data_IF_012729564775
#
_entry.id   IF_012729564775
#
_cell.length_a   1.000
_cell.length_b   1.000
_cell.length_c   1.000
_cell.angle_alpha   90.00
_cell.angle_beta   90.00
_cell.angle_gamma   90.00
#
_symmetry.space_group_name_H-M   'P 1'
#
loop_
_entity.id
_entity.type
_entity.pdbx_description
1 polymer ?
#
# COMPACT_ATOMS: atom_id res chain seq x y z
N UNK A 1 1.82 25.62 4.81
CA UNK A 1 1.66 25.77 2.55
C UNK A 1 0.37 26.06 2.46
N UNK A 2 0.41 26.90 1.33
CA UNK A 2 -0.36 27.58 0.71
C UNK A 2 -1.81 27.30 0.15
N UNK A 3 -2.46 27.48 -0.38
CA UNK A 3 -3.58 27.30 -1.50
C UNK A 3 -2.88 27.18 -2.66
N UNK A 4 -3.02 26.08 -3.69
CA UNK A 4 -2.70 25.87 -5.02
C UNK A 4 -3.98 25.76 -5.75
N UNK A 5 -4.45 26.55 -6.66
CA UNK A 5 -5.00 26.44 -8.26
C UNK A 5 -4.55 25.35 -9.27
N UNK A 6 -5.91 24.30 -9.11
CA UNK A 6 -5.67 23.03 -9.77
C UNK A 6 -6.60 23.43 -11.06
N UNK A 7 -6.49 22.71 -12.11
CA UNK A 7 -7.01 22.82 -13.44
C UNK A 7 -8.37 21.72 -12.96
N UNK A 8 -9.46 22.44 -13.66
CA UNK A 8 -10.65 21.27 -13.25
C UNK A 8 -10.81 20.13 -13.89
N UNK A 9 -10.08 19.93 -15.15
CA UNK A 9 -9.93 18.86 -15.89
C UNK A 9 -8.12 18.53 -16.77
N UNK A 10 -7.28 18.28 -15.42
CA UNK A 10 -6.18 17.90 -15.65
C UNK A 10 -5.98 17.21 -16.59
N UNK A 11 -5.35 16.95 -18.24
CA UNK A 11 -4.96 16.24 -19.10
C UNK A 11 -3.66 15.63 -19.09
N UNK A 12 -2.41 16.58 -18.09
CA UNK A 12 -0.91 15.65 -18.05
C UNK A 12 -0.53 15.78 -16.86
N UNK A 13 -1.11 14.76 -16.59
CA UNK A 13 -0.93 14.66 -14.69
C UNK A 13 0.62 14.03 -14.55
N UNK A 14 0.61 14.17 -13.64
CA UNK A 14 2.32 13.54 -12.83
C UNK A 14 1.80 13.16 -11.47
N UNK A 15 2.29 11.64 -10.96
CA UNK A 15 2.19 10.98 -10.11
C UNK A 15 3.03 11.04 -9.63
N UNK A 16 3.82 11.66 -8.60
CA UNK A 16 5.04 11.60 -8.03
C UNK A 16 5.48 10.81 -6.62
N UNK A 17 4.18 9.58 -6.57
CA UNK A 17 4.45 7.94 -5.72
C UNK A 17 3.33 7.37 -6.07
N UNK A 18 3.45 6.15 -5.81
CA UNK A 18 3.65 4.91 -5.83
C UNK A 18 1.71 4.54 -5.56
N UNK A 19 1.54 5.48 -4.74
CA UNK A 19 -0.38 5.48 -3.95
C UNK A 19 -0.78 6.26 -5.18
N UNK A 20 -0.12 7.69 -5.70
CA UNK A 20 -0.69 8.77 -6.76
C UNK A 20 -1.23 7.94 -8.06
N UNK A 21 0.04 6.89 -8.20
CA UNK A 21 -0.44 6.27 -9.66
C UNK A 21 -1.61 5.46 -9.75
N UNK A 22 -1.34 4.20 -8.70
CA UNK A 22 -2.42 3.45 -8.60
C UNK A 22 -4.60 4.24 -8.36
N UNK A 23 -4.11 5.54 -7.97
CA UNK A 23 -5.06 6.11 -7.35
C UNK A 23 -6.05 6.41 -8.39
N UNK A 24 -4.99 7.01 -9.46
CA UNK A 24 -5.15 7.91 -10.59
C UNK A 24 -5.74 6.79 -11.56
N UNK A 25 -5.22 5.69 -11.96
CA UNK A 25 -5.33 4.57 -12.55
C UNK A 25 -6.59 3.92 -12.31
N UNK A 26 -6.98 3.80 -11.30
CA UNK A 26 -8.63 3.33 -10.37
C UNK A 26 -9.51 4.50 -10.72
N UNK A 27 -9.56 5.83 -11.01
CA UNK A 27 -9.79 7.26 -11.01
C UNK A 27 -10.10 7.07 -12.57
N UNK A 28 -9.55 6.12 -13.31
CA UNK A 28 -9.76 6.54 -14.82
C UNK A 28 -8.79 7.14 -15.43
N UNK A 29 -7.46 7.87 -15.14
CA UNK A 29 -6.63 8.82 -14.97
C UNK A 29 -5.28 8.23 -15.48
N UNK A 30 -4.79 8.28 -16.42
CA UNK A 30 -3.60 7.83 -17.43
C UNK A 30 -2.63 8.93 -16.62
N UNK A 31 -1.74 8.67 -15.83
CA UNK A 31 -0.58 10.29 -15.88
C UNK A 31 0.31 9.93 -16.84
N UNK A 32 0.66 10.69 -17.49
CA UNK A 32 1.72 11.06 -18.48
C UNK A 32 3.15 10.88 -17.91
N UNK A 33 3.80 10.63 -16.86
CA UNK A 33 4.89 9.92 -15.92
C UNK A 33 4.82 9.77 -14.34
N UNK A 34 5.16 8.70 -13.78
CA UNK A 34 5.41 8.13 -12.77
C UNK A 34 6.80 7.66 -12.28
N UNK A 35 6.51 7.82 -10.75
CA UNK A 35 8.12 6.87 -10.19
C UNK A 35 8.26 5.45 -9.85
N UNK A 36 8.73 4.71 -9.51
CA UNK A 36 8.35 3.60 -8.99
C UNK A 36 9.45 3.74 -7.56
N UNK A 37 8.35 2.30 -6.69
CA UNK A 37 8.60 2.81 -5.28
C UNK A 37 10.50 1.82 -5.20
N UNK A 38 10.25 0.23 -5.63
CA UNK A 38 11.58 -0.04 -5.87
C UNK A 38 11.46 -1.24 -6.98
N UNK A 39 12.60 -1.49 -7.52
CA UNK A 39 12.55 -2.76 -8.51
C UNK A 39 12.80 -2.48 -9.79
N UNK A 40 13.09 -0.63 -9.98
CA UNK A 40 12.78 0.27 -11.33
C UNK A 40 11.45 0.03 -12.53
N UNK A 41 10.52 -0.38 -11.78
CA UNK A 41 9.19 -1.13 -12.32
C UNK A 41 8.16 -0.32 -11.77
N UNK A 42 7.21 -0.35 -12.33
CA UNK A 42 5.67 -0.34 -11.85
C UNK A 42 5.30 -1.28 -11.20
N UNK A 43 4.24 -1.24 -10.43
CA UNK A 43 3.76 -2.54 -9.59
C UNK A 43 3.23 -3.61 -10.22
N UNK A 44 3.46 -5.35 -10.32
CA UNK A 44 2.81 -5.62 -11.13
C UNK A 44 1.24 -5.98 -11.25
N UNK A 45 1.23 -5.13 -10.38
CA UNK A 45 -1.05 -5.28 -10.31
C UNK A 45 -1.40 -4.16 -11.15
N UNK A 46 -0.53 -3.82 -11.75
CA UNK A 46 -1.05 -2.63 -12.49
C UNK A 46 -0.55 -2.77 -13.83
N UNK A 47 0.06 -4.39 -14.24
CA UNK A 47 0.05 -4.31 -15.58
C UNK A 47 -0.35 -4.38 -16.92
N UNK A 48 -0.43 -3.52 -17.40
CA UNK A 48 -1.76 -3.30 -18.58
C UNK A 48 -2.02 -2.06 -18.55
N UNK A 49 -1.81 -1.67 -17.28
CA UNK A 49 -2.28 0.31 -17.65
C UNK A 49 -1.20 1.12 -17.15
N UNK A 50 0.04 0.54 -17.49
CA UNK A 50 1.02 2.06 -17.67
C UNK A 50 1.73 1.80 -18.62
N UNK A 51 1.05 1.56 -19.57
CA UNK A 51 1.62 1.77 -21.17
C UNK A 51 1.74 3.09 -21.44
N UNK A 52 2.81 3.81 -22.03
CA UNK A 52 2.77 5.23 -22.24
C UNK A 52 3.23 5.62 -20.63
N UNK A 53 3.34 5.32 -19.87
CA UNK A 53 3.96 6.32 -18.76
C UNK A 53 5.15 6.47 -18.96
N UNK A 54 5.64 8.08 -18.31
CA UNK A 54 7.28 8.43 -18.76
C UNK A 54 7.72 7.71 -17.19
N UNK A 55 8.48 6.76 -17.04
CA UNK A 55 9.43 6.29 -15.73
C UNK A 55 10.35 7.57 -15.44
N UNK A 56 9.39 8.33 -14.12
CA UNK A 56 10.62 9.68 -13.69
C UNK A 56 11.94 8.97 -12.47
N UNK A 57 11.90 8.03 -12.72
CA UNK A 57 12.75 7.29 -11.33
C UNK A 57 12.17 6.60 -9.67
N UNK A 58 12.95 6.77 -9.27
CA UNK A 58 12.43 6.31 -7.63
C UNK A 58 11.73 7.48 -7.19
N UNK A 59 10.92 7.45 -6.25
CA UNK A 59 10.32 8.27 -5.81
C UNK A 59 10.82 9.13 -4.93
N UNK A 60 12.26 8.36 -4.00
CA UNK A 60 12.98 9.66 -3.24
C UNK A 60 13.35 10.65 -4.03
N UNK A 61 14.00 10.39 -5.27
CA UNK A 61 14.61 10.64 -5.86
C UNK A 61 14.30 10.98 -7.49
N UNK A 62 12.82 11.73 -7.48
CA UNK A 62 12.49 11.42 -9.30
C UNK A 62 13.42 12.60 -9.67
N UNK A 63 13.41 12.77 -11.22
CA UNK A 63 14.22 13.28 -12.26
C UNK A 63 13.21 14.41 -12.75
N UNK A 64 13.37 15.64 -11.77
CA UNK A 64 13.15 17.15 -12.09
C UNK A 64 13.16 17.67 -13.47
N UNK A 65 13.92 17.11 -14.20
CA UNK A 65 15.00 17.38 -15.71
C UNK A 65 13.34 16.94 -16.46
N UNK A 66 13.26 15.33 -16.28
CA UNK A 66 12.58 14.94 -17.37
C UNK A 66 10.68 15.41 -16.74
N UNK A 67 10.41 15.54 -15.64
CA UNK A 67 9.10 15.87 -14.80
C UNK A 67 9.11 17.22 -16.00
N UNK A 68 9.90 18.64 -16.31
CA UNK A 68 9.38 19.62 -16.89
C UNK A 68 9.59 19.20 -18.24
N UNK A 69 10.26 18.23 -19.03
CA UNK A 69 10.25 17.93 -20.50
C UNK A 69 8.86 17.47 -20.60
N UNK A 70 7.83 16.90 -19.75
CA UNK A 70 6.03 15.70 -19.60
C UNK A 70 5.34 17.69 -19.98
N UNK A 71 6.10 18.55 -19.31
CA UNK A 71 5.25 19.98 -19.16
C UNK A 71 3.93 19.36 -18.77
N UNK A 72 3.60 18.82 -17.33
CA UNK A 72 2.50 19.00 -16.30
C UNK A 72 1.66 19.89 -16.53
N UNK A 73 0.14 19.76 -16.14
CA UNK A 73 -0.68 20.47 -15.74
C UNK A 73 -1.33 20.70 -14.85
N UNK A 74 -0.81 19.72 -13.83
CA UNK A 74 -0.51 18.83 -12.53
C UNK A 74 0.11 17.75 -12.49
N UNK A 75 0.52 18.10 -10.41
CA UNK A 75 2.11 17.37 -9.81
C UNK A 75 1.35 17.15 -8.80
N UNK A 76 0.74 15.82 -8.62
CA UNK A 76 0.41 15.10 -7.15
C UNK A 76 1.84 14.26 -6.33
N UNK A 77 2.25 14.73 -5.34
CA UNK A 77 3.16 13.99 -4.08
C UNK A 77 2.96 14.16 -3.18
N UNK A 78 3.46 13.29 -2.16
CA UNK A 78 3.34 13.14 -0.74
C UNK A 78 4.47 13.51 -0.48
N UNK A 79 5.51 13.85 -0.82
CA UNK A 79 6.43 13.96 -0.50
C UNK A 79 7.91 14.31 -1.63
N UNK A 80 9.23 15.04 -0.94
CA UNK A 80 9.36 15.61 0.33
C UNK A 80 8.98 17.44 -0.42
N UNK A 81 8.80 18.12 0.78
CA UNK A 81 8.69 19.02 0.75
C UNK A 81 10.39 20.06 0.41
N UNK A 82 11.38 19.46 -0.07
CA UNK A 82 12.19 19.79 -0.18
C UNK A 82 12.44 20.17 -2.07
N UNK A 83 11.30 19.53 -2.58
CA UNK A 83 11.78 19.31 -4.13
C UNK A 83 10.81 20.45 -4.45
N UNK A 84 9.83 20.48 -3.58
CA UNK A 84 8.76 21.12 -3.70
C UNK A 84 9.15 22.60 -4.24
N UNK A 85 9.95 23.36 -4.03
CA UNK A 85 9.91 24.77 -5.01
C UNK A 85 10.17 24.81 -6.28
N UNK A 86 10.98 23.11 -6.75
CA UNK A 86 11.33 22.92 -8.09
C UNK A 86 10.38 22.82 -8.88
N UNK A 87 9.38 21.87 -7.87
CA UNK A 87 8.26 21.07 -8.94
C UNK A 87 7.10 22.42 -9.00
N UNK A 88 6.97 23.30 -8.25
CA UNK A 88 5.93 24.65 -8.27
C UNK A 88 6.40 25.14 -9.32
N UNK A 89 7.45 25.38 -10.05
CA UNK A 89 7.69 26.42 -10.79
C UNK A 89 7.70 26.02 -12.45
N UNK A 90 7.34 24.40 -11.77
CA UNK A 90 6.89 23.50 -13.41
C UNK A 90 5.58 23.74 -13.80
N UNK A 91 4.84 23.13 -12.78
CA UNK A 91 3.24 23.27 -12.85
C UNK A 91 2.53 23.05 -11.62
N UNK A 92 0.98 23.45 -11.41
CA UNK A 92 0.81 23.33 -10.38
C UNK A 92 0.81 22.17 -9.33
N UNK A 93 1.11 22.22 -8.15
CA UNK A 93 1.81 21.01 -7.56
C UNK A 93 1.21 21.03 -5.74
N UNK A 94 0.61 19.87 -6.30
CA UNK A 94 -0.78 19.34 -4.58
C UNK A 94 0.35 18.31 -4.11
N UNK A 95 0.95 18.80 -2.79
CA UNK A 95 1.41 17.95 -1.48
C UNK A 95 0.28 17.35 -0.70
N UNK A 96 0.32 16.00 -0.80
CA UNK A 96 -1.08 15.44 0.31
C UNK A 96 0.21 15.39 1.43
N UNK A 97 -0.46 15.87 2.84
CA UNK A 97 0.40 15.32 4.01
C UNK A 97 0.37 14.17 4.61
N UNK A 98 1.13 13.02 4.12
CA UNK A 98 0.56 11.92 4.95
C UNK A 98 1.35 11.68 5.82
N UNK A 99 2.02 12.55 6.75
CA UNK A 99 2.32 12.68 8.05
C UNK A 99 1.53 12.75 9.07
N UNK A 100 0.70 14.09 8.76
CA UNK A 100 -0.74 14.53 9.64
C UNK A 100 -1.27 13.49 9.88
N UNK A 101 -1.46 12.72 8.49
CA UNK A 101 -2.73 12.15 8.52
C UNK A 101 -1.97 10.69 9.22
N UNK A 102 -1.39 9.97 9.38
CA UNK A 102 -0.59 8.73 9.96
C UNK A 102 -1.18 8.25 11.61
N UNK A 103 -1.59 9.23 12.02
CA UNK A 103 -2.53 9.24 13.19
C UNK A 103 -4.16 8.74 13.10
N UNK A 104 -4.43 9.28 12.01
CA UNK A 104 -5.80 8.63 11.53
C UNK A 104 -5.88 7.57 11.09
N UNK A 105 -7.13 6.97 11.19
CA UNK A 105 -7.80 5.68 10.80
C UNK A 105 -7.82 5.71 9.16
N UNK A 106 -7.74 4.33 8.35
CA UNK A 106 -7.81 4.83 7.24
C UNK A 106 -7.80 5.49 5.84
N UNK A 107 -5.93 6.39 6.51
CA UNK A 107 -5.27 7.38 5.31
C UNK A 107 -5.55 6.92 4.26
N UNK A 108 -5.44 5.86 3.67
CA UNK A 108 -5.19 5.36 2.35
C UNK A 108 -6.48 5.57 1.52
N UNK A 109 -7.45 5.56 2.48
CA UNK A 109 -9.01 5.72 1.91
C UNK A 109 -9.44 7.60 1.77
N UNK A 110 -9.07 8.28 2.52
CA UNK A 110 -8.75 9.63 2.89
C UNK A 110 -7.85 9.76 1.56
N UNK A 111 -6.61 9.32 1.37
CA UNK A 111 -5.82 9.92 0.38
C UNK A 111 -6.51 9.60 -1.08
N UNK A 112 -6.85 8.41 -1.31
CA UNK A 112 -7.74 8.13 -2.61
C UNK A 112 -8.94 9.40 -2.90
N UNK A 113 -9.85 9.26 -1.87
CA UNK A 113 -11.19 10.44 -1.83
C UNK A 113 -10.36 12.29 -1.88
N UNK A 114 -9.31 12.06 -1.60
CA UNK A 114 -8.65 13.48 -1.87
C UNK A 114 -8.31 13.66 -3.33
N UNK A 115 -7.23 12.28 -4.02
CA UNK A 115 -7.18 12.49 -5.25
C UNK A 115 -8.37 12.53 -6.19
N UNK A 116 -9.42 11.84 -5.79
CA UNK A 116 -10.81 11.83 -6.82
C UNK A 116 -11.56 13.35 -6.36
N UNK A 117 -11.17 13.96 -5.33
CA UNK A 117 -11.79 15.08 -5.59
C UNK A 117 -11.06 16.52 -6.20
N UNK A 118 -9.48 16.21 -6.11
CA UNK A 118 -8.41 17.25 -6.86
C UNK A 118 -8.41 16.60 -8.11
N UNK A 119 -8.54 15.57 -8.82
CA UNK A 119 -8.79 15.26 -10.21
C UNK A 119 -10.36 15.22 -10.68
N UNK A 120 -11.17 15.94 -9.90
CA UNK A 120 -12.70 16.05 -10.37
C UNK A 120 -13.52 15.12 -10.77
N UNK A 121 -13.01 13.55 -10.00
CA UNK A 121 -13.41 12.30 -10.44
C UNK A 121 -13.92 12.07 -9.53
N UNK A 122 -15.06 12.49 -8.33
CA UNK A 122 -16.12 12.24 -7.11
C UNK A 122 -16.65 10.96 -7.68
N UNK A 123 -17.59 10.84 -8.51
CA UNK A 123 -18.89 9.97 -9.55
C UNK A 123 -17.88 8.81 -9.46
N UNK A 124 -16.59 8.44 -10.10
CA UNK A 124 -15.83 7.33 -10.44
C UNK A 124 -15.16 7.12 -9.57
N UNK A 125 -14.44 7.84 -7.92
CA UNK A 125 -14.46 7.74 -6.70
C UNK A 125 -15.64 6.94 -6.04
N UNK A 126 -16.72 7.15 -6.40
CA UNK A 126 -17.84 6.82 -5.27
C UNK A 126 -18.36 5.02 -6.04
N UNK A 127 -17.90 4.97 -7.18
CA UNK A 127 -18.38 3.52 -7.85
C UNK A 127 -16.43 2.86 -7.60
N UNK A 128 -16.12 3.35 -7.49
CA UNK A 128 -14.79 2.44 -6.96
C UNK A 128 -15.15 1.98 -5.39
N UNK A 129 -15.55 2.75 -4.63
CA UNK A 129 -15.69 2.48 -3.09
C UNK A 129 -17.19 1.48 -3.06
N UNK A 130 -17.78 1.71 -4.07
CA UNK A 130 -19.31 0.55 -4.35
C UNK A 130 -18.75 -1.19 -4.62
N UNK A 131 -17.55 -1.38 -5.78
CA UNK A 131 -16.81 -2.27 -6.32
C UNK A 131 -16.26 -2.54 -4.78
N UNK A 132 -15.30 -1.73 -3.80
CA UNK A 132 -14.47 -2.64 -2.63
C UNK A 132 -15.69 -3.48 -2.37
N UNK A 133 -16.70 -2.00 -1.34
CA UNK A 133 -17.21 -2.75 -0.19
C UNK A 133 -18.43 -3.84 -0.89
N UNK A 134 -19.20 -4.33 -2.22
CA UNK A 134 -19.10 -5.06 -2.27
C UNK A 134 -17.90 -6.54 -2.43
N UNK A 135 -17.13 -6.55 -2.85
CA UNK A 135 -16.25 -7.16 -2.99
C UNK A 135 -15.49 -8.18 -1.02
N UNK A 136 -15.52 -7.07 -0.90
CA UNK A 136 -15.42 -6.96 0.81
C UNK A 136 -16.86 -8.10 1.50
N UNK A 137 -17.82 -7.26 0.96
CA UNK A 137 -19.13 -8.31 1.62
C UNK A 137 -18.97 -9.68 0.94
N UNK A 138 -18.69 -10.15 -0.35
CA UNK A 138 -18.71 -11.27 -0.88
C UNK A 138 -17.97 -12.25 -0.18
N UNK A 139 -16.22 -11.58 0.13
CA UNK A 139 -15.09 -12.42 1.06
C UNK A 139 -15.56 -13.01 2.45
N UNK A 140 -16.60 -11.97 2.98
CA UNK A 140 -16.24 -11.82 4.49
C UNK A 140 -18.17 -13.38 4.25
N UNK A 141 -18.39 -13.16 3.22
CA UNK A 141 -19.81 -14.47 2.93
C UNK A 141 -18.95 -16.10 2.76
N UNK A 142 -18.14 -15.80 1.85
CA UNK A 142 -17.13 -16.72 1.53
C UNK A 142 -16.46 -17.48 2.85
N UNK A 143 -15.57 -16.59 3.60
CA UNK A 143 -14.79 -16.68 4.71
C UNK A 143 -15.66 -17.16 5.69
N UNK A 144 -17.33 -17.30 6.04
CA UNK A 144 -18.64 -17.67 7.25
C UNK A 144 -17.67 -17.43 8.67
N UNK A 145 -17.76 -18.41 9.59
CA UNK A 145 -16.87 -18.53 10.54
C UNK A 145 -15.60 -19.16 11.01
N UNK A 146 -15.07 -19.80 9.57
CA UNK A 146 -13.71 -20.15 9.56
C UNK A 146 -12.84 -19.69 10.57
N UNK A 147 -12.67 -18.24 10.73
CA UNK A 147 -11.96 -17.15 11.28
C UNK A 147 -12.35 -16.59 12.31
N UNK A 148 -13.22 -16.97 12.88
CA UNK A 148 -13.83 -16.08 13.62
C UNK A 148 -13.50 -16.15 15.32
N UNK A 149 -12.63 -17.26 15.36
CA UNK A 149 -12.05 -17.22 16.53
C UNK A 149 -10.36 -17.30 15.99
N UNK A 150 -9.95 -16.76 15.28
CA UNK A 150 -8.34 -17.03 15.02
C UNK A 150 -7.83 -15.67 14.85
N UNK A 151 -6.69 -15.13 14.59
CA UNK A 151 -5.73 -13.95 14.62
C UNK A 151 -4.94 -14.42 13.31
N UNK A 152 -5.13 -13.10 12.58
CA UNK A 152 -4.35 -13.14 10.99
C UNK A 152 -3.24 -12.18 11.41
N UNK A 153 -2.36 -12.65 11.12
CA UNK A 153 -0.93 -11.50 11.52
C UNK A 153 -0.17 -11.51 10.17
N UNK A 154 0.18 -9.80 9.88
CA UNK A 154 1.15 -9.65 8.82
C UNK A 154 2.26 -8.74 9.41
N UNK A 155 3.49 -9.71 8.79
CA UNK A 155 4.84 -9.55 9.08
C UNK A 155 5.56 -8.40 7.67
N UNK A 156 5.99 -7.63 7.87
CA UNK A 156 6.95 -6.99 6.78
C UNK A 156 8.28 -6.73 7.01
N UNK A 157 9.35 -7.25 6.23
CA UNK A 157 10.78 -7.63 6.66
C UNK A 157 10.93 -6.54 5.67
N UNK A 158 12.21 -5.41 6.63
CA UNK A 158 12.63 -4.54 5.23
C UNK A 158 13.86 -3.65 6.23
N UNK A 159 14.94 -3.30 5.81
CA UNK A 159 15.94 -2.33 5.69
C UNK A 159 16.54 -3.25 7.00
N UNK A 160 16.82 -4.23 7.31
CA UNK A 160 17.20 -4.74 8.70
C UNK A 160 16.27 -5.16 9.69
N UNK A 161 15.16 -4.65 9.90
CA UNK A 161 14.13 -5.08 10.95
C UNK A 161 12.82 -5.80 10.34
N UNK A 162 12.06 -6.21 11.55
CA UNK A 162 10.81 -6.73 11.69
C UNK A 162 9.49 -5.96 11.79
N UNK A 163 8.89 -5.50 10.95
CA UNK A 163 7.46 -4.87 11.42
C UNK A 163 6.34 -5.34 11.12
N UNK A 164 4.96 -4.95 11.67
CA UNK A 164 3.99 -5.23 11.67
C UNK A 164 3.25 -3.55 11.34
N UNK A 165 2.30 -3.71 10.58
CA UNK A 165 1.42 -2.88 10.12
C UNK A 165 0.34 -3.08 10.92
N UNK A 166 -0.28 -1.94 11.98
CA UNK A 166 -1.44 -2.35 12.94
C UNK A 166 -2.88 -1.86 12.60
N UNK A 167 -4.22 -2.31 13.00
CA UNK A 167 -5.26 -2.15 12.25
C UNK A 167 -5.71 -0.64 11.78
N UNK A 168 -4.83 0.49 11.52
CA UNK A 168 -4.85 1.78 11.39
C UNK A 168 -4.55 1.74 9.92
N UNK A 169 -3.87 0.18 9.35
CA UNK A 169 -3.03 0.73 8.60
C UNK A 169 -3.53 0.28 7.20
N UNK A 170 -3.01 0.39 5.83
CA UNK A 170 -3.99 -0.13 4.50
C UNK A 170 -4.15 -1.98 4.88
N UNK A 171 -3.10 -2.42 5.01
CA UNK A 171 -3.70 -3.86 5.35
C UNK A 171 -4.85 -4.54 6.58
N UNK A 172 -4.43 -3.70 7.56
CA UNK A 172 -5.05 -3.99 8.70
C UNK A 172 -6.63 -2.92 8.19
N UNK A 173 -6.68 -1.99 7.57
CA UNK A 173 -7.97 -1.57 7.50
C UNK A 173 -8.95 -2.78 6.52
N UNK A 174 -8.37 -3.40 5.46
CA UNK A 174 -8.99 -4.42 4.49
C UNK A 174 -9.26 -5.59 5.32
N UNK A 175 -7.92 -6.33 6.29
CA UNK A 175 -8.70 -7.24 7.25
C UNK A 175 -9.78 -6.96 8.12
N UNK A 176 -9.82 -5.79 8.75
CA UNK A 176 -10.91 -5.48 9.90
C UNK A 176 -12.14 -5.65 8.74
N UNK A 177 -12.19 -4.38 7.66
CA UNK A 177 -13.38 -4.89 6.55
C UNK A 177 -13.74 -5.93 6.68
N UNK A 178 -13.19 -7.07 6.48
CA UNK A 178 -12.99 -8.06 6.32
C UNK A 178 -13.54 -9.09 7.38
N UNK A 179 -14.04 -8.73 8.58
CA UNK A 179 -14.20 -9.31 9.90
C UNK A 179 -12.65 -10.32 10.08
N UNK A 180 -11.32 -10.51 9.82
CA UNK A 180 -11.03 -10.54 10.40
C UNK A 180 -9.85 -10.18 11.43
N UNK A 181 -9.67 -11.08 12.37
CA UNK A 181 -8.49 -10.21 13.47
C UNK A 181 -7.50 -10.39 13.38
N UNK A 182 -7.25 -9.28 14.26
CA UNK A 182 -5.32 -8.72 14.44
C UNK A 182 -4.95 -9.83 15.55
N UNK A 183 -3.70 -10.05 15.92
CA UNK A 183 -3.25 -10.43 16.82
C UNK A 183 -3.29 -9.12 18.04
N UNK A 184 -2.99 -9.71 19.35
CA UNK A 184 -3.21 -8.48 20.22
C UNK A 184 -2.11 -7.16 19.98
N UNK A 185 -0.82 -8.16 20.16
CA UNK A 185 0.37 -7.27 19.77
C UNK A 185 0.07 -6.26 18.36
N UNK A 186 -0.97 -6.59 17.40
CA UNK A 186 -0.66 -5.61 16.20
C UNK A 186 -2.14 -5.02 15.54
N UNK A 187 -2.78 -5.10 17.10
CA UNK A 187 -4.54 -4.16 17.15
C UNK A 187 -4.20 -2.73 16.81
N UNK A 188 -3.50 -1.95 17.80
CA UNK A 188 -3.44 -0.68 18.18
C UNK A 188 -1.95 0.17 18.26
N UNK A 189 -1.22 0.41 17.33
CA UNK A 189 -0.60 1.57 17.57
C UNK A 189 -0.85 3.08 17.09
N UNK A 190 -0.22 3.91 17.90
CA UNK A 190 -0.96 5.48 17.37
C UNK A 190 0.21 5.93 16.03
N UNK A 191 2.11 5.61 15.99
CA UNK A 191 2.10 4.93 14.54
C UNK A 191 1.73 4.36 13.57
N UNK A 192 0.75 3.80 13.62
CA UNK A 192 0.08 2.64 12.81
C UNK A 192 1.06 1.73 12.20
N UNK A 193 2.59 1.33 13.03
CA UNK A 193 3.16 0.34 12.49
C UNK A 193 4.07 -0.03 14.03
N UNK A 194 4.52 -1.25 14.11
CA UNK A 194 5.04 -2.09 15.41
C UNK A 194 5.94 -2.52 14.49
N UNK A 195 7.32 -2.48 15.43
CA UNK A 195 8.39 -2.82 15.35
C UNK A 195 9.07 -3.93 16.18
N UNK A 196 9.68 -5.29 15.68
CA UNK A 196 9.94 -6.54 16.28
C UNK A 196 11.24 -6.72 16.56
N UNK A 197 11.80 -6.88 17.80
CA UNK A 197 13.30 -7.70 17.57
C UNK A 197 13.17 -9.06 17.47
N UNK A 198 14.19 -10.02 17.17
CA UNK A 198 14.27 -11.55 17.45
C UNK A 198 14.01 -12.10 18.55
N UNK A 199 14.27 -11.36 19.84
CA UNK A 199 13.88 -11.72 21.13
C UNK A 199 12.22 -11.74 21.03
N UNK A 200 11.56 -10.70 20.36
CA UNK A 200 9.77 -10.39 20.86
C UNK A 200 9.21 -11.25 19.58
N UNK A 201 9.77 -11.69 18.22
CA UNK A 201 9.07 -12.44 17.41
C UNK A 201 8.15 -12.83 17.78
N UNK A 202 7.44 -13.87 18.79
CA UNK A 202 5.83 -14.32 19.37
C UNK A 202 5.11 -12.92 18.90
N UNK A 203 5.56 -11.77 19.15
CA UNK A 203 4.33 -10.49 18.76
C UNK A 203 3.86 -10.37 17.20
N UNK A 204 4.82 -11.17 16.65
CA UNK A 204 4.72 -11.18 15.15
C UNK A 204 3.91 -12.86 14.69
N UNK A 205 3.06 -13.57 15.98
CA UNK A 205 2.43 -14.96 16.10
C UNK A 205 0.94 -14.88 15.33
N UNK A 206 0.33 -15.84 14.78
CA UNK A 206 -1.07 -15.54 14.60
C UNK A 206 -1.69 -16.98 14.35
N UNK A 207 -2.79 -17.06 14.04
CA UNK A 207 -3.01 -18.55 13.15
C UNK A 207 -2.91 -18.51 12.04
N UNK A 208 -2.86 -17.69 11.28
CA UNK A 208 -2.28 -17.41 9.69
C UNK A 208 -1.48 -16.11 10.16
N UNK A 209 -0.52 -15.88 9.21
CA UNK A 209 1.10 -15.41 8.81
C UNK A 209 0.96 -14.77 7.49
N UNK A 210 0.72 -13.82 7.07
CA UNK A 210 1.46 -13.29 5.81
C UNK A 210 2.46 -12.44 5.70
N UNK A 211 3.24 -12.64 5.22
CA UNK A 211 5.03 -12.38 4.85
C UNK A 211 5.11 -11.31 3.83
N UNK A 212 5.80 -10.32 4.10
CA UNK A 212 6.41 -9.75 2.65
C UNK A 212 7.90 -9.29 3.30
N UNK A 213 8.69 -9.40 2.14
CA UNK A 213 9.87 -9.16 1.91
C UNK A 213 10.28 -7.66 1.17
N UNK A 214 10.96 -6.96 1.94
CA UNK A 214 10.69 -5.97 1.27
C UNK A 214 12.08 -5.15 1.33
N UNK A 215 12.18 -4.24 -0.23
CA UNK A 215 13.48 -3.21 -0.05
C UNK A 215 14.67 -3.48 -0.89
N UNK A 216 13.96 -3.62 -2.08
CA UNK A 216 15.34 -3.86 -3.46
C UNK A 216 15.75 -5.57 -3.19
N UNK A 217 15.32 -6.44 -3.90
CA UNK A 217 15.14 -7.56 -3.97
C UNK A 217 16.11 -8.83 -3.29
N UNK A 218 16.95 -8.02 -2.51
CA UNK A 218 18.12 -8.90 -1.89
C UNK A 218 18.10 -8.95 -0.09
N UNK A 219 17.90 -7.71 0.17
CA UNK A 219 17.92 -7.43 1.52
C UNK A 219 16.73 -7.73 2.36
N UNK A 220 15.29 -7.67 1.95
CA UNK A 220 14.15 -8.63 2.43
C UNK A 220 14.22 -9.62 2.61
N UNK A 221 14.66 -10.28 1.55
CA UNK A 221 14.51 -11.93 1.64
C UNK A 221 15.61 -12.36 1.90
N UNK A 222 16.63 -12.18 2.20
CA UNK A 222 18.29 -12.10 2.48
C UNK A 222 17.73 -12.08 3.91
N UNK A 223 16.85 -11.03 4.80
CA UNK A 223 17.08 -11.11 5.85
C UNK A 223 15.99 -12.15 6.86
N UNK A 224 14.79 -12.48 5.92
CA UNK A 224 13.66 -13.49 5.90
C UNK A 224 14.99 -15.11 5.72
N UNK A 225 15.11 -15.01 5.09
CA UNK A 225 15.91 -16.42 5.06
C UNK A 225 16.75 -16.72 5.84
N UNK A 226 17.02 -15.91 6.72
CA UNK A 226 18.09 -15.79 7.79
C UNK A 226 16.92 -16.27 8.98
N UNK A 227 16.06 -15.37 8.85
CA UNK A 227 15.47 -15.40 10.24
C UNK A 227 14.49 -16.90 10.45
N UNK A 228 14.14 -17.50 9.15
CA UNK A 228 13.70 -18.88 9.09
C UNK A 228 14.04 -19.87 9.30
N UNK A 229 15.80 -19.64 9.61
CA UNK A 229 16.89 -21.02 10.15
C UNK A 229 16.94 -20.75 11.73
N UNK A 230 16.50 -19.27 12.23
CA UNK A 230 16.02 -19.10 13.77
C UNK A 230 14.90 -19.91 14.48
N UNK A 231 15.39 -20.60 15.92
CA UNK A 231 15.04 -21.41 16.95
C UNK A 231 13.51 -20.86 17.01
N UNK A 232 13.90 -19.44 17.54
CA UNK A 232 12.38 -19.01 17.55
C UNK A 232 11.18 -18.85 16.32
N UNK A 233 11.69 -18.32 15.06
CA UNK A 233 10.58 -18.88 14.00
C UNK A 233 9.99 -20.01 13.72
N UNK A 234 10.70 -21.34 14.14
CA UNK A 234 10.40 -22.46 14.17
C UNK A 234 9.14 -22.71 15.25
N UNK A 235 8.91 -21.83 16.28
CA UNK A 235 8.26 -21.86 17.49
C UNK A 235 6.74 -21.28 17.25
N UNK A 236 7.00 -20.92 16.24
CA UNK A 236 5.34 -19.53 15.53
C UNK A 236 4.61 -21.09 15.70
N UNK A 237 3.08 -20.02 16.09
CA UNK A 237 2.32 -21.23 15.70
C UNK A 237 1.83 -21.38 13.97
N UNK A 238 1.86 -20.26 13.26
CA UNK A 238 1.57 -20.05 11.89
C UNK A 238 2.81 -20.86 11.44
N UNK A 239 4.00 -21.27 11.80
CA UNK A 239 5.33 -22.12 11.46
C UNK A 239 4.76 -23.48 11.19
N UNK A 240 4.28 -23.58 12.50
CA UNK A 240 4.64 -24.94 13.18
C UNK A 240 2.73 -25.88 12.31
N UNK A 241 1.96 -25.20 12.16
CA UNK A 241 0.80 -25.28 10.94
C UNK A 241 1.00 -24.96 9.91
N UNK A 242 2.04 -24.63 9.11
CA UNK A 242 2.18 -24.45 7.77
C UNK A 242 1.54 -23.22 7.16
N UNK A 243 0.81 -22.54 7.77
CA UNK A 243 0.27 -21.25 7.65
C UNK A 243 1.11 -19.61 7.38
N UNK A 244 2.16 -20.02 6.92
CA UNK A 244 2.68 -19.03 6.62
C UNK A 244 2.92 -18.59 5.18
N UNK A 245 2.27 -17.80 4.93
CA UNK A 245 2.03 -17.26 2.96
C UNK A 245 3.06 -16.48 3.24
N UNK A 246 3.66 -16.21 1.82
CA UNK A 246 4.57 -15.09 1.22
C UNK A 246 3.85 -14.26 0.09
N UNK A 247 3.27 -12.71 0.09
CA UNK A 247 2.69 -12.21 -0.60
C UNK A 247 3.67 -11.14 -1.00
N UNK A 248 3.30 -10.37 -2.46
CA UNK A 248 4.20 -9.63 -2.58
C UNK A 248 3.85 -8.00 -1.97
N UNK A 249 4.87 -7.48 -1.64
CA UNK A 249 4.82 -6.20 -0.96
C UNK A 249 4.37 -4.82 -1.43
N UNK A 250 4.44 -5.22 -3.00
CA UNK A 250 3.83 -3.70 -3.73
C UNK A 250 2.22 -3.95 -4.09
N UNK A 251 1.45 -5.62 -3.87
CA UNK A 251 0.35 -5.67 -3.57
C UNK A 251 -0.21 -5.22 -1.90
N UNK A 252 0.56 -5.94 -0.92
CA UNK A 252 0.38 -5.89 0.48
C UNK A 252 0.64 -4.32 1.17
N UNK A 253 1.18 -3.12 0.10
CA UNK A 253 1.12 -2.22 0.81
C UNK A 253 1.38 -0.98 0.23
N UNK A 254 0.21 -1.22 -1.31
CA UNK A 254 -0.04 -0.72 -2.07
C UNK A 254 -0.67 0.71 -2.12
N UNK A 255 -1.38 0.39 -0.50
CA UNK A 255 -1.98 2.00 -0.19
C UNK A 255 -3.23 2.32 -1.91
N UNK A 256 -3.79 1.50 -2.09
CA UNK A 256 -5.07 2.30 -3.49
C UNK A 256 -5.98 1.27 -3.60
N UNK A 257 -6.93 1.24 -4.00
CA UNK A 257 -8.37 0.39 -4.44
C UNK A 257 -8.06 -0.35 -4.97
N UNK A 258 -6.99 -0.54 -6.32
CA UNK A 258 -6.59 -1.45 -6.57
C UNK A 258 -5.90 -2.46 -6.28
N UNK A 259 -4.78 -2.30 -5.59
CA UNK A 259 -3.75 -2.72 -4.60
C UNK A 259 -5.05 -3.82 -3.26
N UNK A 260 -6.55 -2.94 -3.06
CA UNK A 260 -6.83 -3.51 -1.77
C UNK A 260 -7.74 -4.33 -2.34
N UNK A 261 -7.64 -4.55 -3.96
CA UNK A 261 -8.52 -5.68 -4.76
C UNK A 261 -7.81 -6.99 -5.04
N UNK A 262 -6.34 -6.75 -5.37
CA UNK A 262 -5.29 -7.72 -5.26
C UNK A 262 -5.45 -8.21 -3.73
N UNK A 263 -5.09 -7.69 -2.40
CA UNK A 263 -5.02 -7.96 -1.63
C UNK A 263 -6.57 -9.12 -1.33
N UNK A 264 -7.27 -8.29 -2.01
CA UNK A 264 -8.96 -9.36 -1.50
C UNK A 264 -8.63 -10.68 -2.89
N UNK A 265 -8.40 -10.74 -3.41
CA UNK A 265 -7.94 -11.77 -4.35
C UNK A 265 -6.70 -12.58 -3.35
N UNK A 266 -5.80 -12.48 -2.96
CA UNK A 266 -5.02 -13.35 -2.14
C UNK A 266 -5.70 -13.95 -0.54
N UNK A 267 -6.56 -13.11 -0.22
CA UNK A 267 -7.08 -13.36 1.19
C UNK A 267 -7.91 -15.39 0.27
N UNK A 268 -8.76 -14.70 -1.12
CA UNK A 268 -9.61 -15.95 -1.59
C UNK A 268 -8.58 -17.25 -1.69
N UNK A 269 -7.26 -16.83 -2.36
CA UNK A 269 -6.54 -17.60 -2.44
C UNK A 269 -5.98 -18.52 -1.79
N UNK A 270 -5.59 -17.69 -0.32
CA UNK A 270 -5.25 -18.43 0.73
C UNK A 270 -5.69 -18.90 1.93
N UNK A 271 -7.29 -18.37 2.25
CA UNK A 271 -7.51 -18.23 3.16
C UNK A 271 -9.23 -19.14 3.14
N UNK A 272 -9.60 -19.32 1.32
CA UNK A 272 -10.81 -20.27 1.17
C UNK A 272 -10.45 -21.59 0.56
N UNK A 273 -9.42 -21.15 -0.77
CA UNK A 273 -8.99 -21.81 -1.57
C UNK A 273 -7.78 -22.84 -1.61
N UNK A 274 -7.08 -22.51 -0.23
CA UNK A 274 -6.00 -23.53 0.08
C UNK A 274 -6.81 -24.55 1.33
N UNK A 275 -6.67 -25.61 1.08
CA UNK A 275 -6.93 -26.53 2.40
C UNK A 275 -6.49 -26.48 3.75
#
# INVERSE_FOLDING_TARGET
MGKTCVPNHPKRFVALNPAALGNAIALGIQPIGSVFEYDKQFPDYLEGKTEGIEPLGEWAQPSIERIALLKPDIIISWYPQSIYPHLSAIAPTVLYDWRGSITQQNNWKQYFNFMAEVLNKKEIGEQVWQHYNQRIKQLKIALGDRYKNKTISFVNFCCGGMSSETENSFIGSILSDAGLQRPPSQRYNPQGVISFSEENLYMADGDVMFVVAYGGNETGERDLNILQKKPLWKKLKAVQENRVYYVDATIWRGRTPLAADAVIDDLYKYLINTP
#
